data_IF_405804946604
#
_entry.id   IF_405804946604
#
_cell.length_a   1.000
_cell.length_b   1.000
_cell.length_c   1.000
_cell.angle_alpha   90.00
_cell.angle_beta   90.00
_cell.angle_gamma   90.00
#
_symmetry.space_group_name_H-M   'P 1'
#
loop_
_entity.id
_entity.type
_entity.pdbx_description
1 polymer ?
#
# COMPACT_ATOMS: atom_id res chain seq x y z
N UNK A 1 -15.02 4.00 4.43
CA UNK A 1 -14.98 5.04 5.91
C UNK A 1 -14.88 4.13 7.11
N UNK A 2 -15.70 3.51 7.12
CA UNK A 2 -15.21 2.30 8.34
C UNK A 2 -13.98 1.68 8.47
N UNK A 3 -13.93 1.14 7.53
CA UNK A 3 -12.43 0.85 7.36
C UNK A 3 -11.31 1.31 7.95
N UNK A 4 -11.19 2.71 7.18
CA UNK A 4 -10.14 3.86 8.14
C UNK A 4 -10.32 4.08 9.75
N UNK A 5 -11.63 4.30 10.43
CA UNK A 5 -11.53 3.96 11.42
C UNK A 5 -11.65 3.07 12.02
N UNK A 6 -11.41 1.63 11.67
CA UNK A 6 -11.27 0.66 12.42
C UNK A 6 -9.60 0.44 12.60
N UNK A 7 -8.66 1.10 10.99
CA UNK A 7 -7.39 1.41 11.76
C UNK A 7 -6.86 2.01 12.36
N UNK A 8 -7.68 3.00 12.83
CA UNK A 8 -7.05 4.23 13.61
C UNK A 8 -7.49 4.04 15.19
N UNK A 9 -8.52 3.23 15.63
CA UNK A 9 -8.80 2.26 16.54
C UNK A 9 -7.70 1.15 16.61
N UNK A 10 -7.08 0.69 16.04
CA UNK A 10 -5.97 -0.63 16.11
C UNK A 10 -4.83 0.09 16.71
N UNK A 11 -4.84 0.82 15.50
CA UNK A 11 -3.61 1.83 15.63
C UNK A 11 -3.56 2.54 17.19
N UNK A 12 -4.29 3.14 18.35
CA UNK A 12 -4.46 3.66 19.30
C UNK A 12 -4.41 2.31 20.64
N UNK A 13 -5.00 1.30 19.57
CA UNK A 13 -4.68 0.16 20.85
C UNK A 13 -3.40 -0.31 21.16
N UNK A 14 -2.28 -0.27 19.94
CA UNK A 14 -1.02 -0.81 19.59
C UNK A 14 0.00 0.02 20.20
N UNK A 15 -0.13 1.51 20.63
CA UNK A 15 0.41 2.59 20.97
C UNK A 15 0.48 1.88 22.65
N UNK A 16 -0.45 1.72 23.59
CA UNK A 16 -0.71 1.30 24.98
C UNK A 16 0.22 0.06 25.16
N UNK A 17 0.56 -0.90 23.93
CA UNK A 17 1.22 -2.07 24.86
C UNK A 17 3.11 -2.17 24.66
N UNK A 18 3.12 -1.14 24.24
CA UNK A 18 4.73 -0.48 24.57
C UNK A 18 5.56 -1.75 23.55
N UNK A 19 4.78 -2.25 22.33
CA UNK A 19 5.85 -3.47 21.79
C UNK A 19 5.90 -2.58 20.31
N UNK A 20 7.05 -2.85 19.83
CA UNK A 20 7.28 -2.64 18.12
C UNK A 20 6.78 -3.53 17.22
N UNK A 21 5.78 -2.93 16.26
CA UNK A 21 4.63 -3.65 15.46
C UNK A 21 5.10 -3.15 13.82
N UNK A 22 4.66 -4.26 13.52
CA UNK A 22 4.30 -3.81 11.74
C UNK A 22 3.38 -3.42 11.52
N UNK A 23 2.93 -2.83 10.58
CA UNK A 23 1.87 -2.19 10.17
C UNK A 23 1.18 -2.96 8.96
N UNK A 24 0.52 -3.49 8.40
CA UNK A 24 0.37 -4.18 6.95
C UNK A 24 -1.21 -3.50 6.60
N UNK A 25 -0.99 -2.37 6.16
CA UNK A 25 -2.33 -1.73 5.20
C UNK A 25 -2.75 -1.96 3.62
N UNK A 26 -3.45 -3.06 3.32
CA UNK A 26 -3.63 -3.48 2.02
C UNK A 26 -4.99 -2.12 1.40
N UNK A 27 -4.54 -2.43 0.13
CA UNK A 27 -5.59 -1.08 -0.64
C UNK A 27 -6.50 -0.04 0.20
N UNK A 28 -5.02 0.67 0.36
CA UNK A 28 -5.12 1.87 0.89
C UNK A 28 -5.94 2.69 0.19
N UNK A 29 -5.76 2.93 -1.03
CA UNK A 29 -5.90 3.58 -2.57
C UNK A 29 -7.84 3.14 -2.73
N UNK A 30 -8.32 2.19 -2.15
CA UNK A 30 -10.04 1.88 -2.77
C UNK A 30 -10.73 3.22 -1.82
N UNK A 31 -10.94 3.74 -0.82
CA UNK A 31 -10.97 4.66 -0.07
C UNK A 31 -11.12 6.23 -0.74
N UNK A 32 -9.83 6.25 -1.64
CA UNK A 32 -9.62 7.06 -2.22
C UNK A 32 -10.41 7.62 -3.45
N UNK A 33 -10.14 6.30 -4.35
CA UNK A 33 -11.05 5.94 -5.11
C UNK A 33 -12.72 7.20 -4.90
N UNK A 34 -12.99 6.39 -4.26
CA UNK A 34 -14.42 6.23 -3.48
C UNK A 34 -14.65 7.73 -3.30
N UNK A 35 -13.80 8.60 -2.92
CA UNK A 35 -14.08 10.08 -2.62
C UNK A 35 -13.64 10.95 -3.70
N UNK A 36 -12.74 10.00 -4.67
CA UNK A 36 -12.92 10.92 -5.82
C UNK A 36 -13.98 10.85 -6.63
N UNK A 37 -14.50 10.29 -6.66
CA UNK A 37 -16.05 9.83 -7.70
C UNK A 37 -17.32 10.40 -6.54
N UNK A 38 -17.67 10.12 -5.45
CA UNK A 38 -18.51 10.61 -4.87
C UNK A 38 -18.33 12.07 -4.47
N UNK A 39 -16.65 13.16 -4.46
CA UNK A 39 -17.21 14.30 -4.77
C UNK A 39 -16.55 14.66 -3.17
N UNK A 40 -15.72 13.65 -2.47
CA UNK A 40 -15.53 14.34 -0.93
C UNK A 40 -14.25 14.01 -0.44
N UNK A 41 -13.49 14.37 -1.91
CA UNK A 41 -12.06 14.19 -1.59
C UNK A 41 -11.29 14.96 -0.66
N UNK A 42 -11.32 15.63 -0.62
CA UNK A 42 -10.67 16.78 0.08
C UNK A 42 -10.58 16.90 1.75
N UNK A 43 -11.89 15.90 1.88
CA UNK A 43 -12.16 15.74 3.51
C UNK A 43 -11.66 14.34 3.40
N UNK A 44 -11.51 13.80 3.14
CA UNK A 44 -10.73 12.25 3.28
C UNK A 44 -9.76 12.37 2.51
N UNK A 45 -8.83 12.94 1.66
CA UNK A 45 -7.43 13.56 1.93
C UNK A 45 -7.03 13.66 3.47
N UNK A 46 -7.57 15.18 3.40
CA UNK A 46 -7.32 15.73 5.05
C UNK A 46 -7.08 14.95 6.32
N UNK A 47 -8.27 13.55 6.35
CA UNK A 47 -8.37 12.41 7.39
C UNK A 47 -7.25 11.28 7.20
N UNK A 48 -6.85 11.17 6.21
CA UNK A 48 -5.60 9.96 5.64
C UNK A 48 -4.51 10.44 5.94
N UNK A 49 -4.41 11.84 5.78
CA UNK A 49 -2.76 12.41 5.69
C UNK A 49 -2.73 12.26 7.15
N UNK A 50 -3.74 13.04 8.39
CA UNK A 50 -3.96 13.04 9.62
C UNK A 50 -3.40 11.71 10.68
N UNK A 51 -4.50 10.41 9.83
CA UNK A 51 -3.99 8.75 9.97
C UNK A 51 -2.55 8.78 9.59
N UNK A 52 -2.52 9.16 8.58
CA UNK A 52 -0.87 8.49 8.09
C UNK A 52 0.27 9.05 9.12
N UNK A 53 0.05 10.37 9.39
CA UNK A 53 1.25 11.27 10.21
C UNK A 53 1.27 10.38 12.01
N UNK A 54 0.10 9.89 12.32
CA UNK A 54 0.06 9.40 13.45
C UNK A 54 0.41 7.86 13.20
N UNK A 55 0.34 7.26 11.92
CA UNK A 55 0.65 6.27 12.05
C UNK A 55 2.24 5.99 11.67
N UNK A 56 2.45 6.77 11.04
CA UNK A 56 3.55 6.05 10.22
C UNK A 56 4.98 7.00 10.49
N UNK A 57 4.46 8.20 11.05
CA UNK A 57 5.46 9.30 11.10
C UNK A 57 5.85 9.32 12.64
N UNK A 58 4.86 9.50 13.43
CA UNK A 58 4.66 10.30 15.22
C UNK A 58 4.63 8.79 15.88
N UNK A 59 4.28 7.72 14.94
CA UNK A 59 3.85 6.66 16.04
C UNK A 59 5.57 6.03 16.42
N UNK A 60 5.57 5.68 18.06
CA UNK A 60 6.55 5.45 18.44
C UNK A 60 6.79 3.88 18.65
N UNK A 61 5.78 3.13 18.28
CA UNK A 61 6.00 1.48 19.00
C UNK A 61 5.76 0.91 17.25
N UNK A 62 5.85 2.07 15.96
CA UNK A 62 5.96 1.45 14.74
C UNK A 62 7.75 0.96 14.42
N UNK A 63 7.80 -0.12 14.24
CA UNK A 63 9.17 -0.55 13.82
C UNK A 63 8.68 -0.41 11.82
N UNK A 64 7.95 -1.48 11.38
CA UNK A 64 7.58 -0.95 9.94
C UNK A 64 6.42 -0.72 9.50
N UNK A 65 6.13 0.03 8.77
CA UNK A 65 4.91 0.19 8.05
C UNK A 65 5.08 -0.42 6.30
N UNK A 66 4.24 -1.27 5.80
CA UNK A 66 3.64 -1.46 4.26
C UNK A 66 2.55 -1.53 4.33
N UNK A 67 2.74 -0.27 3.19
CA UNK A 67 1.37 0.15 2.51
C UNK A 67 1.08 -0.67 0.84
N UNK A 68 0.08 -0.71 0.58
CA UNK A 68 -0.21 -1.84 -0.57
C UNK A 68 -1.60 -0.86 -1.33
N UNK A 69 -1.38 -0.90 -2.99
CA UNK A 69 -2.26 -0.36 -3.86
C UNK A 69 -2.29 -0.46 -5.05
N UNK A 70 -3.13 0.37 -5.74
CA UNK A 70 -2.78 0.10 -7.28
C UNK A 70 -3.07 1.24 -7.87
N UNK A 71 -3.28 2.23 -7.81
CA UNK A 71 -3.45 3.54 -8.09
C UNK A 71 -2.10 4.43 -7.25
N UNK A 72 -1.73 5.22 -8.04
CA UNK A 72 -0.96 6.59 -7.84
C UNK A 72 -1.43 7.71 -7.56
N UNK A 73 -2.85 7.95 -8.37
CA UNK A 73 -3.26 9.46 -8.01
C UNK A 73 -3.16 10.29 -6.67
N UNK A 74 -3.12 9.32 -5.53
CA UNK A 74 -3.43 9.36 -4.20
C UNK A 74 -2.43 9.59 -3.67
N UNK A 75 -0.96 9.25 -4.29
CA UNK A 75 0.93 9.43 -3.81
C UNK A 75 1.35 10.73 -3.78
N UNK A 76 0.48 11.49 -4.19
CA UNK A 76 1.45 12.76 -3.98
C UNK A 76 0.80 13.96 -3.13
N UNK A 77 -0.75 13.66 -2.79
CA UNK A 77 -1.35 14.62 -1.67
C UNK A 77 -1.55 14.08 -0.42
N UNK A 78 -1.32 12.69 -0.22
CA UNK A 78 -1.32 12.23 1.03
C UNK A 78 -0.27 11.92 1.47
N UNK A 79 1.03 12.13 0.63
CA UNK A 79 2.19 11.12 1.41
C UNK A 79 3.16 12.01 1.25
N UNK A 80 2.53 13.70 0.75
CA UNK A 80 3.81 14.96 0.65
C UNK A 80 4.60 14.94 2.62
N UNK A 81 3.71 14.59 3.41
CA UNK A 81 4.53 14.75 4.63
C UNK A 81 5.29 13.61 5.19
N UNK A 82 5.31 12.34 4.74
CA UNK A 82 5.83 10.91 5.11
C UNK A 82 7.49 11.56 4.77
N UNK A 83 8.17 11.23 5.59
CA UNK A 83 9.40 11.33 4.86
C UNK A 83 10.21 10.02 5.65
N UNK A 84 9.77 9.18 5.69
CA UNK A 84 10.38 7.76 5.48
C UNK A 84 9.81 6.93 4.36
N UNK A 85 8.76 7.40 3.14
CA UNK A 85 8.24 6.96 2.48
C UNK A 85 9.12 6.12 1.42
N UNK A 86 9.11 4.66 0.87
CA UNK A 86 9.89 4.38 0.25
C UNK A 86 9.01 3.72 -0.51
N UNK A 87 9.19 3.72 -1.87
CA UNK A 87 8.65 3.66 -3.31
C UNK A 87 8.50 2.27 -4.03
N UNK A 88 8.10 1.33 -4.14
CA UNK A 88 8.32 0.01 -5.02
C UNK A 88 7.11 -0.15 -5.84
N UNK A 89 7.20 0.06 -7.04
CA UNK A 89 6.37 0.05 -8.17
C UNK A 89 6.72 -1.72 -8.93
N UNK A 90 5.55 -1.97 -9.39
CA UNK A 90 5.95 -3.25 -10.54
C UNK A 90 6.93 -2.96 -11.60
N UNK A 91 7.21 -2.03 -11.73
CA UNK A 91 8.42 -1.28 -12.76
C UNK A 91 9.57 -1.24 -12.03
N UNK A 92 9.94 -1.53 -10.77
CA UNK A 92 11.29 -1.60 -9.98
C UNK A 92 11.82 -3.05 -10.26
N UNK A 93 12.48 -3.23 -10.33
CA UNK A 93 13.57 -4.47 -10.28
C UNK A 93 13.56 -4.79 -8.26
N UNK A 94 13.84 -3.84 -7.60
CA UNK A 94 13.39 -4.00 -6.36
C UNK A 94 11.80 -5.45 -5.78
N UNK A 95 12.22 -6.36 -5.40
CA UNK A 95 11.38 -7.04 -5.00
C UNK A 95 10.79 -7.94 -6.43
N UNK A 96 11.07 -7.74 -7.45
CA UNK A 96 10.56 -8.32 -8.81
C UNK A 96 10.89 -9.87 -9.06
N UNK A 97 11.74 -10.63 -7.84
CA UNK A 97 11.46 -12.20 -7.82
C UNK A 97 10.61 -12.27 -6.97
N UNK A 98 9.95 -11.61 -5.81
CA UNK A 98 9.14 -12.18 -4.73
C UNK A 98 8.04 -12.01 -4.90
N UNK A 99 7.19 -10.71 -5.83
CA UNK A 99 6.29 -10.58 -6.38
C UNK A 99 6.31 -10.52 -7.75
N UNK A 100 4.57 -11.39 -8.43
CA UNK A 100 4.23 -12.05 -9.29
C UNK A 100 4.70 -13.07 -9.49
N UNK A 101 4.77 -13.39 -10.88
CA UNK A 101 5.66 -14.72 -11.62
C UNK A 101 6.91 -14.08 -12.16
N UNK A 102 8.12 -14.91 -11.78
CA UNK A 102 9.14 -15.01 -12.53
C UNK A 102 8.77 -15.24 -13.94
N UNK A 103 9.92 -14.97 -15.20
CA UNK A 103 9.86 -14.66 -16.20
C UNK A 103 9.82 -16.46 -16.95
N UNK A 104 10.30 -17.42 -15.69
CA UNK A 104 10.25 -18.77 -15.91
C UNK A 104 9.35 -19.17 -15.33
N UNK A 105 8.46 -19.04 -14.46
CA UNK A 105 7.13 -19.33 -14.12
C UNK A 105 6.50 -18.86 -15.53
N UNK A 106 6.10 -18.23 -15.98
CA UNK A 106 5.29 -17.50 -16.87
C UNK A 106 6.22 -18.13 -18.47
N UNK A 107 7.00 -19.04 -18.38
CA UNK A 107 7.19 -19.70 -19.79
C UNK A 107 6.96 -20.96 -19.42
N UNK A 108 7.41 -21.76 -18.28
CA UNK A 108 6.84 -22.62 -17.87
C UNK A 108 5.07 -23.11 -17.91
N UNK A 109 4.47 -22.31 -17.43
CA UNK A 109 2.94 -22.30 -17.94
C UNK A 109 2.61 -22.15 -19.24
N UNK A 110 3.22 -21.25 -19.85
CA UNK A 110 2.96 -20.81 -21.46
C UNK A 110 2.97 -22.41 -22.01
N UNK A 111 4.55 -22.84 -22.00
CA UNK A 111 4.38 -24.67 -22.26
C UNK A 111 3.39 -25.31 -21.97
N UNK A 112 3.41 -25.59 -20.72
CA UNK A 112 2.17 -26.56 -20.17
C UNK A 112 0.59 -26.29 -20.65
N UNK A 113 0.51 -25.31 -21.14
CA UNK A 113 -0.65 -24.74 -22.20
C UNK A 113 -0.47 -25.04 -23.82
N UNK A 114 0.52 -25.53 -23.97
CA UNK A 114 0.82 -25.20 -26.01
C UNK A 114 1.37 -24.11 -26.43
N UNK A 115 1.72 -23.30 -25.58
CA UNK A 115 1.45 -21.74 -26.47
C UNK A 115 2.77 -21.01 -25.85
N UNK A 116 3.97 -22.15 -26.69
CA UNK A 116 5.17 -21.86 -26.66
C UNK A 116 5.56 -20.56 -27.20
N UNK A 117 4.82 -20.23 -28.85
CA UNK A 117 4.72 -19.63 -29.81
C UNK A 117 4.63 -18.00 -29.16
N UNK A 118 4.14 -17.92 -27.94
CA UNK A 118 3.65 -16.83 -27.12
C UNK A 118 4.93 -15.91 -26.30
N UNK A 119 6.26 -16.89 -26.15
CA UNK A 119 7.20 -16.98 -25.50
C UNK A 119 7.62 -15.77 -26.00
N UNK A 120 7.75 -14.04 -25.43
CA UNK A 120 8.34 -12.94 -25.79
C UNK A 120 9.26 -12.54 -25.06
N UNK A 121 10.05 -11.81 -24.96
CA UNK A 121 11.59 -10.96 -24.40
C UNK A 121 10.87 -9.54 -24.50
#
# INVERSE_FOLDING_TARGET
MRHLLYISYQISCIDIMEKKVIILLDEYDTPMQEAFVDGYWDELVAFTRSLFNSTFKTNPALERGIMTGITRVSKESVFSDLNNLKIVTTTSNEYASVFGFTEKEVFDALEQYGLEKEKKR
#
